data_IF_442795060602
#
_entry.id   IF_442795060602
#
_cell.length_a   1.000
_cell.length_b   1.000
_cell.length_c   1.000
_cell.angle_alpha   90.00
_cell.angle_beta   90.00
_cell.angle_gamma   90.00
#
_symmetry.space_group_name_H-M   'P 1'
#
loop_
_entity.id
_entity.type
_entity.pdbx_description
1 polymer ?
#
# COMPACT_ATOMS: atom_id res chain seq x y z
N UNK A 1 -17.60 16.03 5.91
CA UNK A 1 -16.62 15.61 4.98
C UNK A 1 -16.00 14.49 4.98
N UNK A 2 -16.29 14.24 3.42
CA UNK A 2 -16.22 12.57 3.39
C UNK A 2 -15.40 12.15 3.28
N UNK A 3 -13.90 12.48 4.10
CA UNK A 3 -12.38 12.09 4.07
C UNK A 3 -12.74 10.84 4.70
N UNK A 4 -11.65 9.87 4.12
CA UNK A 4 -11.31 8.49 4.55
C UNK A 4 -10.54 9.05 5.86
N UNK A 5 -9.15 9.56 5.58
CA UNK A 5 -8.32 9.91 6.33
C UNK A 5 -7.93 11.80 6.55
N UNK A 6 -7.60 12.32 7.32
CA UNK A 6 -7.09 13.66 7.44
C UNK A 6 -5.53 13.59 8.32
N UNK A 7 -4.59 13.82 7.69
CA UNK A 7 -3.24 14.27 8.30
C UNK A 7 -2.80 15.68 8.42
N UNK A 8 -2.96 16.51 9.61
CA UNK A 8 -2.51 17.81 10.19
C UNK A 8 -1.33 18.09 10.86
N UNK A 9 -0.47 18.87 9.89
CA UNK A 9 1.06 18.70 10.30
C UNK A 9 1.68 17.82 10.90
N UNK A 10 1.06 15.89 10.42
CA UNK A 10 1.56 15.00 10.99
C UNK A 10 3.31 14.59 10.79
N UNK A 11 4.18 14.65 12.19
CA UNK A 11 5.38 14.33 12.08
C UNK A 11 5.56 13.19 13.13
N UNK A 12 6.08 11.95 12.03
CA UNK A 12 6.21 10.72 12.25
C UNK A 12 7.36 9.94 12.31
N UNK A 13 7.78 8.74 13.17
CA UNK A 13 9.01 8.58 13.38
C UNK A 13 8.67 7.14 14.38
N UNK A 14 9.78 6.55 14.78
CA UNK A 14 10.00 5.07 15.31
C UNK A 14 10.21 5.64 16.96
N UNK A 15 11.93 6.08 17.22
CA UNK A 15 12.07 6.61 17.95
C UNK A 15 12.91 8.15 18.32
N UNK A 16 12.16 8.23 17.07
CA UNK A 16 12.74 9.82 17.02
C UNK A 16 11.85 10.40 15.56
N UNK A 17 11.41 12.14 15.84
CA UNK A 17 11.29 12.01 14.44
C UNK A 17 11.75 11.95 13.16
N UNK A 18 10.70 11.32 12.01
CA UNK A 18 11.93 10.92 10.70
C UNK A 18 10.98 11.60 9.83
N UNK A 19 9.98 12.49 10.06
CA UNK A 19 9.30 13.02 8.69
C UNK A 19 9.59 14.23 8.36
N UNK A 20 9.26 15.14 8.05
CA UNK A 20 9.01 16.69 7.71
C UNK A 20 7.44 16.35 8.23
N UNK A 21 6.36 18.02 8.65
CA UNK A 21 5.11 18.27 9.18
C UNK A 21 4.17 17.81 7.59
N UNK A 22 3.35 16.91 7.87
CA UNK A 22 2.57 16.85 6.35
C UNK A 22 1.20 17.25 6.43
N UNK A 23 0.24 17.67 5.69
CA UNK A 23 -0.69 18.10 5.89
C UNK A 23 -1.19 16.78 4.42
N UNK A 24 -2.15 16.14 5.17
CA UNK A 24 -2.76 15.24 3.35
C UNK A 24 -4.47 14.70 3.75
N UNK A 25 -4.73 14.52 2.85
CA UNK A 25 -6.05 14.74 3.20
C UNK A 25 -6.58 12.86 2.10
N UNK A 26 -7.31 12.39 2.28
CA UNK A 26 -7.52 11.15 1.45
C UNK A 26 -9.08 10.57 1.49
N UNK A 27 -9.83 10.95 0.23
CA UNK A 27 -11.32 10.94 0.42
C UNK A 27 -11.65 9.27 -0.78
N UNK A 28 -12.72 8.67 -0.57
CA UNK A 28 -13.25 7.36 -1.00
C UNK A 28 -13.11 7.95 -2.65
N UNK A 29 -12.22 6.87 -3.44
CA UNK A 29 -12.32 6.45 -4.73
C UNK A 29 -10.68 7.05 -5.27
N UNK A 30 -9.68 7.97 -4.37
CA UNK A 30 -8.79 8.61 -4.87
C UNK A 30 -7.26 7.80 -4.42
N UNK A 31 -6.12 7.65 -5.38
CA UNK A 31 -5.32 7.32 -5.09
C UNK A 31 -4.43 8.44 -5.24
N UNK A 32 -3.85 8.56 -4.18
CA UNK A 32 -2.63 9.21 -3.57
C UNK A 32 -1.23 8.85 -3.72
N UNK A 33 -0.63 9.25 -4.53
CA UNK A 33 0.98 8.75 -4.77
C UNK A 33 1.69 9.72 -3.76
N UNK A 34 2.80 9.36 -3.39
CA UNK A 34 3.67 9.86 -2.09
C UNK A 34 5.47 9.24 -2.90
N UNK A 35 6.17 10.70 -3.06
CA UNK A 35 6.92 10.52 -3.83
C UNK A 35 8.08 11.34 -2.76
N UNK A 36 9.39 11.00 -3.10
CA UNK A 36 10.45 11.63 -2.64
C UNK A 36 11.97 10.92 -2.32
N UNK A 37 12.93 11.05 -2.06
CA UNK A 37 14.56 10.55 -1.81
C UNK A 37 14.01 9.37 -1.10
N UNK A 38 14.95 8.70 -1.08
CA UNK A 38 15.07 7.67 0.07
C UNK A 38 15.91 8.31 1.68
N UNK A 39 14.80 7.71 2.65
CA UNK A 39 15.36 7.96 4.31
C UNK A 39 14.22 9.15 4.47
N UNK A 40 13.65 9.79 3.76
CA UNK A 40 12.74 11.25 3.88
C UNK A 40 11.66 10.80 4.44
N UNK A 41 11.24 9.12 4.82
CA UNK A 41 10.32 9.02 6.11
C UNK A 41 8.59 8.58 5.34
N UNK A 42 9.03 7.93 3.94
CA UNK A 42 7.50 7.54 3.47
C UNK A 42 7.32 6.53 4.07
N UNK A 43 7.47 5.47 4.30
CA UNK A 43 7.32 4.20 4.98
C UNK A 43 6.96 4.36 6.29
N UNK A 44 7.49 5.53 7.09
CA UNK A 44 7.27 5.56 8.53
C UNK A 44 6.45 6.59 8.43
N UNK A 45 5.30 7.27 7.53
CA UNK A 45 4.47 7.95 7.29
C UNK A 45 3.44 6.89 7.19
N UNK A 46 3.07 6.05 6.34
CA UNK A 46 2.40 4.70 5.89
C UNK A 46 2.21 4.18 7.51
N UNK A 47 3.46 3.76 8.30
CA UNK A 47 3.80 3.32 9.73
C UNK A 47 2.53 3.89 10.30
N UNK A 48 2.66 5.17 10.62
CA UNK A 48 1.79 6.48 11.38
C UNK A 48 0.50 6.26 10.89
N UNK A 49 -0.08 6.26 9.71
CA UNK A 49 -1.39 6.22 9.32
C UNK A 49 -2.15 4.71 9.25
N UNK A 50 -1.37 3.12 9.54
CA UNK A 50 -1.53 2.23 9.93
C UNK A 50 -1.34 2.10 11.32
N UNK A 51 -0.89 3.39 12.48
CA UNK A 51 -0.70 3.15 13.77
C UNK A 51 -0.04 2.08 14.31
N UNK A 52 1.00 1.61 13.36
CA UNK A 52 2.38 1.06 13.80
C UNK A 52 3.83 2.20 14.32
N UNK A 53 3.79 3.57 13.60
CA UNK A 53 4.77 4.13 13.96
C UNK A 53 4.19 5.29 15.09
N UNK A 54 5.36 6.15 15.86
CA UNK A 54 4.87 7.07 16.57
C UNK A 54 4.82 8.55 15.59
N UNK A 55 3.35 9.12 16.40
CA UNK A 55 3.33 10.53 16.07
C UNK A 55 3.83 11.10 16.90
N UNK A 56 4.71 12.61 16.69
CA UNK A 56 5.52 12.78 17.69
C UNK A 56 4.77 14.72 17.85
N UNK A 57 4.13 14.87 16.61
CA UNK A 57 3.54 16.34 16.50
C UNK A 57 2.29 16.31 15.01
N UNK A 58 1.43 17.09 15.54
CA UNK A 58 0.19 17.02 14.38
C UNK A 58 -0.97 15.77 14.95
N UNK A 59 -1.97 15.75 13.86
CA UNK A 59 -2.66 14.98 14.69
C UNK A 59 -3.01 13.85 13.12
N UNK A 60 -3.72 12.83 13.00
CA UNK A 60 -4.54 11.74 12.36
C UNK A 60 -5.72 11.60 12.62
N UNK A 61 -6.93 12.02 11.74
CA UNK A 61 -8.36 12.35 12.33
C UNK A 61 -8.60 10.74 10.82
N UNK A 62 -9.43 9.53 11.23
CA UNK A 62 -9.43 8.70 10.82
C UNK A 62 -11.44 8.64 11.02
N UNK A 63 -11.63 8.47 9.31
CA UNK A 63 -13.42 7.97 9.33
C UNK A 63 -13.77 6.90 10.25
N UNK A 64 -14.53 7.24 11.26
CA UNK A 64 -15.23 6.06 12.31
C UNK A 64 -15.18 4.74 11.66
N UNK A 65 -15.16 3.51 11.77
CA UNK A 65 -15.12 2.40 11.77
C UNK A 65 -13.85 2.30 9.97
N UNK A 66 -13.02 3.10 10.03
CA UNK A 66 -12.03 2.76 8.89
C UNK A 66 -11.93 1.56 9.11
N UNK A 67 -11.76 0.56 7.70
CA UNK A 67 -10.61 -0.46 7.81
C UNK A 67 -9.93 -0.31 7.09
N UNK A 68 -8.22 -0.66 7.19
CA UNK A 68 -7.31 0.11 6.53
C UNK A 68 -6.75 -1.46 6.26
N UNK A 69 -5.92 -1.76 4.98
CA UNK A 69 -5.46 -2.86 4.73
C UNK A 69 -3.65 -2.07 4.35
N UNK A 70 -2.85 -2.81 4.80
CA UNK A 70 -1.74 -2.22 4.63
C UNK A 70 -0.26 -3.32 3.87
N UNK A 71 0.14 -3.24 2.96
CA UNK A 71 1.32 -3.73 2.11
C UNK A 71 2.21 -3.04 2.68
N UNK A 72 3.13 -3.77 3.41
CA UNK A 72 4.63 -2.83 3.62
C UNK A 72 5.99 -3.43 2.47
N UNK A 73 7.39 -2.94 2.57
CA UNK A 73 8.03 -3.26 1.67
C UNK A 73 8.54 -4.63 2.27
N UNK A 74 8.98 -5.01 3.00
CA UNK A 74 9.05 -5.89 3.40
C UNK A 74 7.54 -7.30 3.89
N UNK A 75 7.50 -8.14 2.92
CA UNK A 75 6.55 -9.05 3.12
C UNK A 75 7.13 -10.00 4.27
N UNK A 76 6.87 -10.02 5.02
CA UNK A 76 7.15 -10.96 6.10
C UNK A 76 7.44 -12.76 5.37
N UNK A 77 8.02 -13.27 5.80
CA UNK A 77 9.00 -14.47 4.62
C UNK A 77 7.50 -15.63 5.17
N UNK A 78 6.64 -15.71 4.27
CA UNK A 78 5.23 -16.64 3.75
C UNK A 78 6.22 -18.16 3.72
N UNK A 79 7.53 -18.24 3.79
CA UNK A 79 7.92 -19.45 3.39
C UNK A 79 8.09 -20.22 5.06
N UNK A 80 7.57 -21.64 4.60
CA UNK A 80 7.30 -22.34 5.63
C UNK A 80 5.74 -22.59 6.45
N UNK A 81 4.96 -21.44 5.61
CA UNK A 81 3.55 -21.62 6.13
C UNK A 81 2.75 -22.84 5.07
N UNK A 82 2.27 -23.93 5.39
CA UNK A 82 1.70 -24.69 4.93
C UNK A 82 0.42 -24.56 4.00
N UNK A 83 0.68 -23.47 3.09
CA UNK A 83 -0.57 -22.40 2.64
C UNK A 83 -0.43 -22.70 1.20
N UNK A 84 -1.31 -22.75 0.25
CA UNK A 84 -1.38 -22.34 -0.97
C UNK A 84 -2.04 -20.83 -1.29
N UNK A 85 -2.04 -20.66 -2.62
CA UNK A 85 -2.39 -18.93 -2.83
C UNK A 85 -3.82 -18.73 -2.69
N UNK A 86 -4.54 -19.53 -2.25
CA UNK A 86 -6.14 -20.18 -2.27
C UNK A 86 -6.77 -19.48 -0.78
N UNK A 87 -5.62 -20.48 -0.08
CA UNK A 87 -5.87 -20.43 1.56
C UNK A 87 -5.75 -19.10 1.82
N UNK A 88 -4.76 -18.35 1.11
CA UNK A 88 -3.78 -16.54 1.43
C UNK A 88 -5.10 -16.17 1.37
N UNK A 89 -5.85 -16.20 -0.04
CA UNK A 89 -6.12 -15.06 -0.30
C UNK A 89 -7.70 -15.11 0.50
N UNK A 90 -8.22 -16.30 0.82
CA UNK A 90 -9.61 -16.40 1.84
C UNK A 90 -9.27 -15.84 3.31
N UNK A 91 -8.03 -16.09 3.49
CA UNK A 91 -7.02 -15.57 5.05
C UNK A 91 -7.75 -13.82 5.20
N UNK A 92 -7.66 -13.33 3.73
CA UNK A 92 -7.18 -11.70 3.42
C UNK A 92 -8.64 -11.78 3.22
N UNK A 93 -9.66 -12.07 3.23
CA UNK A 93 -10.70 -12.53 2.68
C UNK A 93 -11.26 -11.47 0.90
N UNK A 94 -10.03 -11.58 0.33
CA UNK A 94 -9.54 -11.39 -1.07
C UNK A 94 -10.18 -11.93 -1.78
N UNK A 95 -11.32 -11.55 -3.12
CA UNK A 95 -11.25 -11.85 -4.02
C UNK A 95 -10.26 -12.98 -5.20
N UNK A 96 -10.24 -13.95 -5.77
CA UNK A 96 -9.28 -14.42 -6.81
C UNK A 96 -10.07 -13.88 -7.90
N UNK A 97 -10.85 -13.35 -8.60
CA UNK A 97 -11.26 -12.82 -9.80
C UNK A 97 -10.84 -11.50 -9.93
N UNK A 98 -10.01 -11.27 -11.38
CA UNK A 98 -9.30 -10.83 -12.17
C UNK A 98 -7.74 -10.76 -11.54
N UNK A 99 -7.09 -11.92 -11.15
CA UNK A 99 -5.80 -12.11 -11.07
C UNK A 99 -4.91 -12.54 -12.64
N UNK A 100 -4.35 -11.66 -12.49
CA UNK A 100 -3.71 -12.29 -14.30
C UNK A 100 -3.46 -13.86 -14.09
N UNK A 101 -3.14 -14.24 -15.66
CA UNK A 101 -3.36 -15.38 -16.31
C UNK A 101 -2.25 -16.92 -15.23
N UNK A 102 -1.30 -15.64 -15.72
CA UNK A 102 0.02 -16.19 -15.12
C UNK A 102 0.04 -16.87 -13.46
N UNK A 103 -0.21 -15.65 -12.82
CA UNK A 103 -0.74 -16.21 -11.44
C UNK A 103 -2.16 -16.93 -11.33
N UNK A 104 -3.04 -17.09 -11.83
CA UNK A 104 -4.83 -17.67 -11.40
C UNK A 104 -4.24 -18.56 -11.62
N UNK A 105 -3.47 -19.45 -12.43
CA UNK A 105 -3.36 -20.70 -12.56
C UNK A 105 -2.92 -21.74 -11.55
N UNK A 106 -2.13 -20.86 -10.70
CA UNK A 106 -1.01 -21.34 -9.59
C UNK A 106 -1.41 -20.93 -8.07
N UNK A 107 -2.78 -20.78 -8.13
CA UNK A 107 -3.06 -20.49 -6.95
C UNK A 107 -3.55 -21.92 -6.03
N UNK A 108 -3.54 -23.19 -7.22
CA UNK A 108 -3.22 -24.54 -5.80
C UNK A 108 -1.68 -24.80 -5.50
N UNK A 109 -0.93 -23.97 -5.93
CA UNK A 109 0.40 -24.41 -5.50
C UNK A 109 0.95 -23.81 -4.34
N UNK A 110 1.86 -24.46 -3.80
CA UNK A 110 2.45 -24.32 -2.25
C UNK A 110 3.30 -22.85 -2.58
N UNK A 111 2.96 -21.71 -1.62
CA UNK A 111 3.56 -20.29 -1.20
C UNK A 111 5.30 -20.45 -1.32
N UNK A 112 5.78 -21.46 -1.06
CA UNK A 112 7.01 -22.09 -0.50
C UNK A 112 7.39 -22.37 -2.24
N UNK A 113 6.74 -22.41 -3.02
CA UNK A 113 7.13 -23.45 -4.11
C UNK A 113 6.70 -22.22 -5.66
N UNK A 114 6.25 -20.74 -5.13
CA UNK A 114 6.05 -20.05 -5.98
C UNK A 114 7.12 -19.12 -6.37
N UNK A 115 7.76 -18.57 -7.37
CA UNK A 115 8.77 -17.71 -7.58
C UNK A 115 8.91 -16.39 -6.73
N UNK A 116 9.77 -15.66 -6.26
CA UNK A 116 9.45 -14.60 -5.55
C UNK A 116 8.51 -13.55 -6.10
N UNK A 117 8.95 -13.45 -7.19
CA UNK A 117 7.94 -12.22 -8.03
C UNK A 117 6.61 -12.23 -7.92
N UNK A 118 5.96 -13.77 -8.43
CA UNK A 118 4.99 -14.61 -7.94
C UNK A 118 4.39 -14.44 -6.35
N UNK A 119 4.88 -14.79 -5.55
CA UNK A 119 4.59 -14.79 -3.99
C UNK A 119 4.46 -13.12 -4.08
N UNK A 120 5.15 -12.54 -4.28
CA UNK A 120 5.00 -10.26 -4.11
C UNK A 120 3.67 -10.48 -4.38
N UNK A 121 3.30 -10.90 -5.82
CA UNK A 121 1.98 -10.57 -6.13
C UNK A 121 0.89 -11.08 -5.46
N UNK A 122 0.99 -12.42 -5.21
CA UNK A 122 -0.02 -12.59 -5.01
C UNK A 122 -0.24 -11.83 -3.36
N UNK A 123 0.60 -11.95 -2.54
CA UNK A 123 0.89 -10.93 -1.59
C UNK A 123 -0.19 -9.51 -1.29
N UNK A 124 0.65 -8.76 -2.73
CA UNK A 124 0.01 -7.42 -2.82
C UNK A 124 -1.91 -7.99 -2.79
N UNK A 125 -1.92 -8.53 -4.01
CA UNK A 125 -3.65 -8.77 -4.55
C UNK A 125 -4.11 -9.27 -3.17
N UNK A 126 -3.10 -9.83 -2.27
CA UNK A 126 -4.02 -10.08 -0.36
C UNK A 126 -4.65 -9.31 0.03
N UNK A 127 -3.71 -8.13 -0.07
CA UNK A 127 -3.71 -6.83 0.12
C UNK A 127 -5.20 -5.72 -0.26
N UNK A 128 -4.91 -5.94 -1.59
CA UNK A 128 -5.48 -5.12 -2.52
C UNK A 128 -6.99 -5.75 -2.69
N UNK A 129 -7.10 -6.94 -2.32
CA UNK A 129 -8.22 -7.28 -2.57
C UNK A 129 -9.65 -7.62 -1.27
N UNK A 130 -8.54 -7.40 -0.03
CA UNK A 130 -9.06 -6.97 1.34
C UNK A 130 -10.55 -6.07 1.23
N UNK A 131 -11.43 -6.63 2.26
CA UNK A 131 -12.37 -5.70 2.22
C UNK A 131 -12.34 -4.54 3.42
N UNK A 132 -11.49 -3.41 2.78
CA UNK A 132 -10.46 -2.26 3.28
C UNK A 132 -11.24 -0.90 2.27
N UNK A 133 -11.38 0.15 3.82
CA UNK A 133 -11.72 1.16 3.00
C UNK A 133 -10.48 2.28 2.84
N UNK A 134 -9.66 2.06 3.06
CA UNK A 134 -8.43 2.57 2.55
C UNK A 134 -7.10 1.81 2.49
N UNK A 135 -6.33 1.33 1.55
CA UNK A 135 -5.37 0.67 0.97
C UNK A 135 -4.11 1.87 1.20
N UNK A 136 -3.01 1.04 2.13
CA UNK A 136 -1.71 1.68 2.06
C UNK A 136 -0.81 0.57 1.12
N UNK A 137 0.19 1.28 0.40
CA UNK A 137 0.78 0.00 -0.54
C UNK A 137 2.13 0.66 -0.47
N UNK A 138 3.52 0.41 -0.34
CA UNK A 138 4.83 0.63 -0.04
C UNK A 138 5.44 -0.26 -0.75
N UNK A 139 6.46 0.79 -1.72
CA UNK A 139 6.73 0.10 -3.23
C UNK A 139 6.14 -1.02 -3.66
N UNK A 140 4.97 -1.12 -4.09
CA UNK A 140 4.10 -2.44 -4.61
C UNK A 140 4.60 -2.82 -5.60
N UNK A 141 5.77 -1.92 -6.61
CA UNK A 141 6.29 -2.11 -8.23
C UNK A 141 7.17 -3.12 -7.90
N UNK A 142 7.85 -3.13 -6.39
CA UNK A 142 8.83 -3.98 -5.87
C UNK A 142 9.38 -5.10 -7.01
N UNK A 143 10.48 -5.58 -7.47
CA UNK A 143 10.14 -7.47 -8.41
C UNK A 143 9.03 -7.52 -8.90
N UNK A 144 8.16 -6.80 -9.67
CA UNK A 144 7.30 -6.88 -10.47
C UNK A 144 7.69 -6.65 -11.80
N UNK A 145 7.58 -7.58 -13.20
CA UNK A 145 7.83 -6.62 -14.57
C UNK A 145 7.04 -5.36 -14.97
N UNK A 146 7.05 -5.60 -16.15
CA UNK A 146 6.45 -4.39 -16.92
C UNK A 146 4.43 -4.72 -16.72
N UNK A 147 4.34 -6.43 -17.41
CA UNK A 147 3.34 -6.57 -17.24
C UNK A 147 2.49 -6.99 -15.62
N UNK A 148 3.14 -7.35 -14.91
CA UNK A 148 2.85 -7.07 -13.40
C UNK A 148 2.19 -5.87 -13.13
N UNK A 149 2.83 -4.83 -13.46
CA UNK A 149 3.12 -3.57 -13.26
C UNK A 149 1.55 -2.94 -13.60
N UNK A 150 1.86 -2.79 -15.09
CA UNK A 150 0.56 -2.70 -15.81
C UNK A 150 -0.56 -3.21 -15.46
N UNK A 151 -0.71 -4.42 -15.31
CA UNK A 151 -2.01 -4.93 -14.24
C UNK A 151 -2.06 -4.75 -12.78
N UNK A 152 -1.65 -4.37 -11.96
CA UNK A 152 -1.23 -3.38 -10.79
C UNK A 152 -1.97 -1.93 -11.16
N UNK A 153 -1.37 -1.26 -12.24
CA UNK A 153 -2.29 0.22 -12.54
C UNK A 153 -3.85 -0.11 -12.54
N UNK A 154 -4.11 -1.26 -13.89
CA UNK A 154 -5.41 -1.19 -14.00
C UNK A 154 -6.10 -1.68 -12.72
N UNK A 155 -5.79 -2.55 -11.44
CA UNK A 155 -6.44 -3.21 -10.30
C UNK A 155 -6.63 -2.05 -9.48
N UNK A 156 -5.62 -0.64 -9.11
CA UNK A 156 -5.49 0.26 -8.13
C UNK A 156 -6.63 1.25 -8.71
N UNK A 157 -7.36 1.61 -10.18
CA UNK A 157 -7.85 2.14 -10.93
C UNK A 157 -9.65 1.73 -10.68
N UNK A 158 -9.35 0.01 -10.76
CA UNK A 158 -10.75 -0.78 -10.28
C UNK A 158 -10.94 -0.15 -9.17
N UNK A 159 -9.96 -0.43 -8.47
CA UNK A 159 -10.25 -0.65 -6.45
C UNK A 159 -10.56 0.79 -6.52
N UNK A 160 -10.15 1.59 -6.50
CA UNK A 160 -10.27 3.66 -6.38
C UNK A 160 -11.77 3.54 -6.95
N UNK A 161 -12.31 3.15 -7.96
CA UNK A 161 -13.71 3.42 -8.71
C UNK A 161 -14.57 2.54 -7.88
N UNK A 162 -14.34 1.61 -6.89
CA UNK A 162 -14.90 0.83 -6.02
C UNK A 162 -15.51 1.82 -4.49
N UNK A 163 -14.98 2.86 -4.65
CA UNK A 163 -14.69 3.52 -3.74
C UNK A 163 -13.24 3.28 -2.69
N UNK A 164 -13.04 2.63 -3.07
CA UNK A 164 -11.62 2.53 -1.89
C UNK A 164 -10.54 3.40 -2.40
N UNK A 165 -10.37 4.57 -0.82
CA UNK A 165 -8.98 5.17 -1.06
C UNK A 165 -7.51 4.50 -0.91
N UNK A 166 -6.57 4.94 -1.61
CA UNK A 166 -5.50 4.42 -1.79
C UNK A 166 -4.17 5.42 -1.95
N UNK A 167 -3.42 5.06 -1.20
CA UNK A 167 -2.31 5.62 -0.70
C UNK A 167 -1.10 4.81 -1.29
N UNK A 168 -0.37 4.99 -1.92
CA UNK A 168 1.10 4.60 -2.57
C UNK A 168 2.12 5.15 -2.37
N UNK A 169 3.50 4.56 -1.79
CA UNK A 169 4.61 4.89 -1.69
C UNK A 169 5.49 4.31 -2.86
N UNK A 170 5.91 5.22 -3.49
CA UNK A 170 7.03 4.58 -4.91
C UNK A 170 7.80 5.56 -5.16
N UNK A 171 9.15 5.57 -5.82
CA UNK A 171 10.43 5.96 -6.32
C UNK A 171 10.53 5.94 -8.14
N UNK A 172 9.22 4.96 -8.67
CA UNK A 172 8.57 4.96 -9.80
C UNK A 172 8.15 6.24 -10.30
N UNK A 173 8.33 7.14 -10.36
CA UNK A 173 8.03 8.06 -11.33
C UNK A 173 6.85 7.95 -12.62
N UNK A 174 7.20 7.02 -13.52
CA UNK A 174 5.98 6.69 -14.29
C UNK A 174 5.23 5.83 -13.56
N UNK A 175 5.38 5.12 -12.65
CA UNK A 175 4.14 4.21 -12.27
C UNK A 175 3.32 5.18 -11.22
N UNK A 176 3.62 5.97 -10.62
CA UNK A 176 3.20 7.04 -9.89
C UNK A 176 2.44 8.06 -10.63
N UNK A 177 2.68 8.53 -11.61
CA UNK A 177 2.28 9.19 -13.02
C UNK A 177 0.88 8.38 -13.27
N UNK A 178 1.01 7.20 -13.82
CA UNK A 178 0.18 6.38 -14.50
C UNK A 178 -0.96 5.99 -13.37
N UNK A 179 -0.30 5.70 -11.88
CA UNK A 179 -1.85 4.63 -11.39
C UNK A 179 -2.64 6.13 -9.99
N UNK A 180 -2.21 7.07 -9.93
CA UNK A 180 -2.28 8.42 -9.27
C UNK A 180 -2.92 8.85 -9.88
N UNK A 181 -4.25 9.62 -9.16
CA UNK A 181 -4.47 10.91 -8.94
C UNK A 181 -3.97 12.07 -8.83
N UNK A 182 -3.22 12.30 -8.06
CA UNK A 182 -2.02 13.27 -7.56
C UNK A 182 -1.05 12.45 -6.83
N UNK A 183 0.63 13.68 -7.03
CA UNK A 183 1.64 13.04 -6.37
C UNK A 183 2.27 14.14 -4.88
N UNK A 184 1.92 13.69 -4.04
CA UNK A 184 2.37 14.29 -3.04
C UNK A 184 4.24 13.94 -2.99
N UNK A 185 4.48 14.90 -3.26
CA UNK A 185 6.33 15.01 -2.95
C UNK A 185 6.67 15.41 -0.94
N UNK A 186 7.45 14.40 -0.80
CA UNK A 186 7.61 14.57 0.33
C UNK A 186 9.72 15.33 0.76
N UNK A 187 9.19 16.14 1.57
CA UNK A 187 10.45 16.88 2.13
C UNK A 187 11.53 16.10 3.09
N UNK A 188 12.74 16.49 3.01
CA UNK A 188 13.75 16.10 4.03
C UNK A 188 13.39 16.86 5.20
N UNK A 189 13.00 16.24 6.55
CA UNK A 189 13.07 16.54 7.57
C UNK A 189 14.20 17.72 7.54
N UNK A 190 13.77 19.29 8.08
CA UNK A 190 14.88 20.08 8.63
C UNK A 190 15.33 19.70 9.63
N UNK A 191 17.24 19.16 9.68
CA UNK A 191 18.09 18.88 10.60
C UNK A 191 18.22 20.18 11.53
N UNK A 192 18.08 20.36 12.39
CA UNK A 192 18.00 21.35 13.14
C UNK A 192 19.71 20.57 13.93
#
# INVERSE_FOLDING_TARGET
>A
MNALIRLEKLVAGWQSPATAPLDLVVVPGEVVGLSGPNGVGKSTLLGAVAGRARVFSGRIERRPGLRLALQTQDIPPLVGLPLDGRELLALAGADPAGLPPWLAGRLDVRLDRLSGGQRHYLALWAVLGAPADLVLLDEPTNNLDVAGVRHLTQHLHERARGGTGIIVVSHDAPFLAAACDRVVALEAPDVE
#
